data_IF_666373381374
#
_entry.id   IF_666373381374
#
_cell.length_a   1.000
_cell.length_b   1.000
_cell.length_c   1.000
_cell.angle_alpha   90.00
_cell.angle_beta   90.00
_cell.angle_gamma   90.00
#
_symmetry.space_group_name_H-M   'P 1'
#
loop_
_entity.id
_entity.type
_entity.pdbx_description
1 polymer ?
#
# COMPACT_ATOMS: atom_id res chain seq x y z
N UNK A 1 4.05 -53.40 28.19
CA UNK A 1 2.99 -52.56 28.66
C UNK A 1 2.84 -51.34 27.91
N UNK A 2 1.02 -51.59 27.48
CA UNK A 2 0.81 -50.83 26.48
C UNK A 2 -0.25 -49.46 27.07
N UNK A 3 -0.39 -48.78 26.29
CA UNK A 3 -0.95 -47.53 26.92
C UNK A 3 -2.47 -47.79 27.17
N UNK A 4 -2.89 -49.04 26.91
CA UNK A 4 -4.27 -49.71 26.78
C UNK A 4 -4.59 -50.23 28.23
N UNK A 5 -3.20 -51.09 28.76
CA UNK A 5 -3.28 -51.81 30.14
C UNK A 5 -2.80 -51.11 31.19
N UNK A 6 -2.56 -49.65 31.06
CA UNK A 6 -2.33 -48.70 32.15
C UNK A 6 -3.99 -47.83 32.44
N UNK A 7 -4.44 -47.73 31.18
CA UNK A 7 -6.00 -47.22 30.89
C UNK A 7 -6.95 -48.27 31.75
N UNK A 8 -6.84 -49.66 31.51
CA UNK A 8 -8.22 -50.25 32.32
C UNK A 8 -7.53 -50.30 33.60
N UNK A 9 -6.18 -50.29 34.01
CA UNK A 9 -5.92 -50.68 35.34
C UNK A 9 -6.12 -49.54 36.10
N UNK A 10 -5.85 -48.40 35.62
CA UNK A 10 -6.47 -46.93 36.21
C UNK A 10 -6.71 -46.25 35.94
N UNK A 11 -8.40 -45.82 35.71
CA UNK A 11 -9.34 -45.86 35.28
C UNK A 11 -9.29 -44.20 35.29
N UNK A 12 -9.01 -43.71 37.01
CA UNK A 12 -9.12 -42.75 37.27
C UNK A 12 -8.06 -41.36 36.40
N UNK A 13 -6.93 -42.00 36.28
CA UNK A 13 -5.97 -41.36 35.70
C UNK A 13 -6.25 -41.08 33.82
N UNK A 14 -7.33 -42.06 33.62
CA UNK A 14 -7.23 -42.27 31.87
C UNK A 14 -8.29 -41.12 31.58
N UNK A 15 -9.43 -40.75 32.94
CA UNK A 15 -10.32 -40.06 32.81
C UNK A 15 -9.74 -38.81 33.03
N UNK A 16 -9.10 -38.48 34.22
CA UNK A 16 -8.21 -36.91 33.91
C UNK A 16 -7.15 -36.78 32.76
N UNK A 17 -6.56 -37.53 32.36
CA UNK A 17 -5.95 -37.05 31.05
C UNK A 17 -6.52 -37.20 29.63
N UNK A 18 -8.08 -37.84 29.51
CA UNK A 18 -9.05 -37.36 29.03
C UNK A 18 -9.54 -35.88 29.13
N UNK A 19 -9.89 -35.52 29.90
CA UNK A 19 -10.34 -34.41 30.46
C UNK A 19 -8.90 -32.85 29.97
N UNK A 20 -7.97 -33.33 30.48
CA UNK A 20 -7.00 -32.43 30.04
C UNK A 20 -6.81 -32.10 28.56
N UNK A 21 -7.32 -33.36 27.73
CA UNK A 21 -6.86 -33.29 26.10
C UNK A 21 -7.88 -32.42 26.01
N UNK A 22 -8.84 -32.66 26.04
CA UNK A 22 -10.23 -31.66 26.02
C UNK A 22 -10.54 -30.48 26.12
N UNK A 23 -9.87 -29.86 27.18
CA UNK A 23 -10.00 -28.53 28.31
C UNK A 23 -8.54 -27.91 27.34
N UNK A 24 -7.21 -28.67 26.72
CA UNK A 24 -6.21 -28.36 26.32
C UNK A 24 -6.60 -28.10 24.31
N UNK A 25 -7.01 -28.99 24.08
CA UNK A 25 -7.91 -28.66 22.94
C UNK A 25 -8.82 -27.57 22.63
N UNK A 26 -10.22 -27.24 23.43
CA UNK A 26 -11.26 -26.13 23.51
C UNK A 26 -10.02 -25.17 23.80
N UNK A 27 -8.67 -24.82 23.91
CA UNK A 27 -8.33 -23.88 25.00
C UNK A 27 -7.97 -23.58 23.14
N UNK A 28 -6.80 -24.47 22.53
CA UNK A 28 -6.08 -24.10 21.08
C UNK A 28 -7.13 -23.66 19.86
N UNK A 29 -8.28 -24.38 20.29
CA UNK A 29 -9.23 -24.14 19.17
C UNK A 29 -9.74 -22.51 19.36
N UNK A 30 -9.45 -22.42 20.05
CA UNK A 30 -10.17 -20.57 20.67
C UNK A 30 -8.68 -19.72 20.62
N UNK A 31 -7.57 -20.61 20.42
CA UNK A 31 -6.28 -19.51 19.49
C UNK A 31 -5.93 -19.50 18.40
N UNK A 32 -6.76 -20.47 17.49
CA UNK A 32 -6.55 -20.38 15.86
C UNK A 32 -6.95 -19.04 15.50
N UNK A 33 -6.59 -18.05 14.44
CA UNK A 33 -6.51 -17.11 14.12
C UNK A 33 -7.86 -17.93 13.03
N UNK A 34 -8.91 -17.61 12.61
CA UNK A 34 -9.76 -17.96 11.51
C UNK A 34 -9.76 -16.84 10.56
N UNK A 35 -9.25 -16.62 9.59
CA UNK A 35 -8.78 -15.83 8.30
C UNK A 35 -9.51 -16.55 6.91
N UNK A 36 -10.11 -15.27 6.62
CA UNK A 36 -11.49 -15.28 5.75
C UNK A 36 -10.71 -15.95 3.91
N UNK A 37 -9.99 -15.41 4.13
CA UNK A 37 -8.50 -15.71 2.72
C UNK A 37 -7.19 -16.43 3.31
N UNK A 38 -6.52 -17.05 2.41
CA UNK A 38 -5.51 -17.39 2.97
C UNK A 38 -4.57 -15.97 2.46
N UNK A 39 -3.48 -16.14 3.50
CA UNK A 39 -2.28 -14.78 3.60
C UNK A 39 -1.24 -15.27 2.46
N UNK A 40 -1.38 -14.73 1.31
CA UNK A 40 -0.79 -14.75 -0.17
C UNK A 40 -0.13 -12.93 -0.21
N UNK A 41 0.96 -13.05 0.66
CA UNK A 41 1.48 -11.82 0.39
C UNK A 41 2.27 -11.93 -0.57
N UNK A 42 1.59 -11.52 -1.97
CA UNK A 42 2.10 -10.93 -2.44
C UNK A 42 3.10 -9.68 -2.40
N UNK A 43 4.17 -10.15 -2.60
CA UNK A 43 5.24 -8.52 -2.67
C UNK A 43 5.11 -7.82 -3.54
N UNK A 44 4.55 -7.04 -3.56
CA UNK A 44 4.11 -5.59 -3.97
C UNK A 44 4.76 -4.16 -3.81
N UNK A 45 5.45 -3.54 -4.63
CA UNK A 45 6.05 -2.53 -4.30
C UNK A 45 5.48 -1.78 -5.33
N UNK A 46 5.03 -0.13 -4.84
CA UNK A 46 3.88 1.06 -5.82
C UNK A 46 5.54 1.72 -5.72
N UNK A 47 5.84 2.37 -7.16
CA UNK A 47 6.82 3.78 -7.07
C UNK A 47 5.74 4.85 -7.53
N UNK A 48 5.52 6.18 -6.81
CA UNK A 48 4.67 6.88 -7.23
C UNK A 48 5.43 8.06 -7.62
N UNK A 49 5.57 8.97 -8.41
CA UNK A 49 6.10 10.40 -9.04
C UNK A 49 5.56 11.21 -9.44
N UNK A 50 5.47 12.63 -8.60
CA UNK A 50 4.43 13.64 -9.22
C UNK A 50 5.82 14.10 -10.39
N UNK A 51 5.03 15.27 -11.37
CA UNK A 51 5.53 15.88 -12.12
C UNK A 51 4.42 17.21 -12.48
N UNK A 52 4.62 17.87 -11.53
CA UNK A 52 2.89 18.90 -11.87
C UNK A 52 3.07 19.77 -13.30
N UNK A 53 1.87 19.85 -13.33
CA UNK A 53 1.16 20.30 -15.05
C UNK A 53 1.84 19.48 -16.19
N UNK A 54 2.73 18.08 -16.47
CA UNK A 54 3.52 17.68 -16.89
C UNK A 54 1.53 16.80 -17.78
N UNK A 55 1.61 16.44 -19.18
CA UNK A 55 1.26 15.79 -20.45
C UNK A 55 1.21 14.35 -19.78
N UNK A 56 0.59 13.35 -19.73
CA UNK A 56 0.73 11.75 -19.80
C UNK A 56 1.69 11.15 -20.58
N UNK A 57 2.41 11.79 -21.50
CA UNK A 57 3.10 11.53 -22.77
C UNK A 57 4.67 12.13 -21.80
N UNK A 58 4.47 13.00 -21.78
CA UNK A 58 5.57 13.56 -21.13
C UNK A 58 6.29 12.92 -19.77
N UNK A 59 5.18 12.53 -18.99
CA UNK A 59 5.63 11.89 -17.77
C UNK A 59 5.35 10.83 -17.91
N UNK A 60 4.76 9.89 -19.35
CA UNK A 60 5.58 8.31 -20.12
C UNK A 60 7.47 8.23 -20.46
N UNK A 61 7.41 9.47 -20.78
CA UNK A 61 8.42 9.72 -21.32
C UNK A 61 10.00 9.40 -20.63
N UNK A 62 9.55 10.67 -19.61
CA UNK A 62 10.61 11.34 -19.31
C UNK A 62 10.67 10.76 -17.69
N UNK A 63 9.53 10.13 -17.37
CA UNK A 63 9.51 9.47 -16.04
C UNK A 63 9.66 7.79 -16.03
N UNK A 64 8.23 7.88 -16.47
CA UNK A 64 7.89 6.30 -16.24
C UNK A 64 8.90 5.44 -16.90
N UNK A 65 9.64 5.43 -18.29
CA UNK A 65 10.20 4.76 -18.87
C UNK A 65 11.58 4.76 -18.09
N UNK A 66 12.42 5.95 -17.66
CA UNK A 66 13.14 5.86 -17.09
C UNK A 66 13.22 4.92 -15.66
N UNK A 67 11.94 5.31 -14.64
CA UNK A 67 12.11 4.05 -13.38
C UNK A 67 11.63 2.80 -14.07
N UNK A 68 11.00 2.29 -15.02
CA UNK A 68 10.84 1.33 -15.41
C UNK A 68 11.83 0.35 -15.93
N UNK A 69 13.35 1.02 -16.41
CA UNK A 69 14.52 0.85 -16.51
C UNK A 69 15.26 0.23 -15.79
N UNK A 70 15.32 1.66 -14.99
CA UNK A 70 15.96 0.95 -13.55
C UNK A 70 15.59 -0.22 -12.41
N UNK A 71 14.08 -0.55 -12.29
CA UNK A 71 13.56 -1.21 -11.72
C UNK A 71 13.85 -2.79 -12.57
N UNK A 72 13.92 -2.52 -13.94
CA UNK A 72 13.70 -3.45 -15.05
C UNK A 72 15.21 -4.56 -14.02
N UNK A 73 16.21 -4.24 -13.73
CA UNK A 73 17.17 -4.65 -13.56
C UNK A 73 17.34 -5.77 -12.04
N UNK A 74 15.94 -5.72 -11.26
CA UNK A 74 16.03 -6.30 -9.82
C UNK A 74 15.32 -7.62 -10.19
N UNK A 75 16.78 -8.45 -9.69
CA UNK A 75 15.58 -9.85 -9.68
C UNK A 75 14.99 -10.32 -8.93
N UNK A 76 13.64 -11.52 -9.64
CA UNK A 76 12.82 -11.87 -8.45
C UNK A 76 11.66 -10.87 -8.73
N UNK A 77 11.45 -10.13 -9.97
CA UNK A 77 10.26 -9.57 -10.42
C UNK A 77 9.76 -10.38 -11.21
N UNK A 78 8.15 -10.50 -11.06
CA UNK A 78 6.88 -11.15 -11.70
C UNK A 78 6.14 -10.32 -12.92
N UNK A 79 6.14 -9.18 -12.97
CA UNK A 79 5.55 -8.27 -13.16
C UNK A 79 5.40 -6.74 -13.01
N UNK A 80 6.03 -5.88 -14.02
CA UNK A 80 5.94 -4.45 -14.11
C UNK A 80 4.79 -3.86 -14.90
N UNK A 81 3.73 -3.48 -13.99
CA UNK A 81 2.55 -2.44 -14.62
C UNK A 81 2.75 -1.02 -14.65
N UNK A 82 2.62 -0.08 -15.64
CA UNK A 82 2.83 1.21 -14.95
C UNK A 82 1.63 1.74 -15.72
N UNK A 83 1.20 3.04 -14.97
CA UNK A 83 0.33 4.30 -15.09
C UNK A 83 0.81 5.30 -15.40
N UNK A 84 0.90 6.34 -16.40
CA UNK A 84 1.20 7.59 -16.77
C UNK A 84 -0.24 8.06 -16.94
N UNK A 85 -0.19 9.01 -16.18
CA UNK A 85 -1.56 10.31 -16.00
C UNK A 85 -1.24 12.15 -16.10
N UNK A 86 -1.85 12.95 -16.03
CA UNK A 86 -1.58 14.25 -15.70
C UNK A 86 -0.90 14.31 -14.91
N UNK A 87 0.18 14.79 -14.84
CA UNK A 87 1.17 15.26 -13.40
C UNK A 87 1.50 14.29 -12.61
N UNK A 88 1.39 12.75 -13.29
CA UNK A 88 1.88 11.88 -12.09
C UNK A 88 1.74 10.06 -12.85
N UNK A 89 2.99 9.57 -12.46
CA UNK A 89 3.48 8.59 -12.56
C UNK A 89 3.19 7.48 -11.60
N UNK A 90 2.48 6.19 -11.86
CA UNK A 90 2.49 5.27 -10.95
C UNK A 90 3.40 4.37 -11.64
N UNK A 91 4.31 3.50 -10.93
CA UNK A 91 5.08 1.94 -11.25
C UNK A 91 4.79 1.12 -10.19
N UNK A 92 4.05 -0.25 -10.45
CA UNK A 92 3.33 -1.32 -9.42
C UNK A 92 4.67 -2.45 -9.92
N UNK A 93 4.81 -3.05 -9.03
CA UNK A 93 6.34 -4.06 -9.43
C UNK A 93 5.98 -5.37 -8.18
N UNK A 94 5.28 -6.45 -9.56
CA UNK A 94 5.08 -7.46 -8.46
C UNK A 94 6.14 -8.40 -8.35
N UNK A 95 6.22 -8.84 -7.50
CA UNK A 95 7.63 -9.74 -6.86
C UNK A 95 7.28 -11.27 -7.05
N UNK A 96 8.23 -12.22 -7.54
CA UNK A 96 7.72 -13.69 -6.92
C UNK A 96 7.15 -14.03 -5.13
N UNK A 97 6.50 -14.56 -5.15
CA UNK A 97 6.22 -15.28 -3.56
C UNK A 97 7.25 -15.10 -2.82
N UNK A 98 8.47 -15.70 -3.13
CA UNK A 98 9.65 -16.22 -2.66
C UNK A 98 10.62 -14.82 -1.89
N UNK A 99 10.09 -13.85 -2.46
CA UNK A 99 10.94 -12.47 -2.50
C UNK A 99 10.41 -11.94 -1.27
N UNK A 100 11.44 -11.29 -0.14
CA UNK A 100 10.77 -10.92 0.65
C UNK A 100 10.63 -9.51 0.58
N UNK A 101 9.11 -9.01 0.94
CA UNK A 101 9.24 -7.41 0.49
C UNK A 101 9.91 -5.97 1.47
N UNK A 102 10.40 -6.54 2.46
CA UNK A 102 11.50 -5.68 2.54
C UNK A 102 12.41 -5.63 2.31
N UNK A 103 13.27 -6.49 1.72
CA UNK A 103 14.15 -6.52 0.52
C UNK A 103 14.01 -5.74 -0.68
N UNK A 104 13.13 -6.54 -1.76
CA UNK A 104 12.29 -5.66 -2.80
C UNK A 104 12.46 -4.68 -2.99
N UNK A 105 11.32 -3.68 -1.70
CA UNK A 105 11.14 -2.73 -1.81
C UNK A 105 12.57 -1.58 -1.40
N UNK A 106 13.47 -2.27 -0.53
CA UNK A 106 15.04 -1.28 -0.52
C UNK A 106 15.59 -1.75 -1.98
N UNK A 107 15.64 -1.93 -2.61
CA UNK A 107 16.31 -2.81 -4.28
C UNK A 107 15.61 -1.81 -5.03
N UNK A 108 14.13 -1.34 -4.65
CA UNK A 108 13.49 -0.20 -5.53
C UNK A 108 13.97 0.63 -5.24
N UNK A 109 14.05 1.04 -3.58
CA UNK A 109 14.52 2.62 -3.45
C UNK A 109 16.11 2.79 -3.88
N UNK A 110 16.97 1.80 -3.85
CA UNK A 110 18.32 2.02 -4.35
C UNK A 110 18.06 2.27 -5.65
N UNK A 111 17.66 0.82 -6.70
CA UNK A 111 17.28 1.68 -8.01
C UNK A 111 16.91 2.63 -8.59
N UNK A 112 15.58 3.32 -8.31
CA UNK A 112 15.39 4.42 -8.49
C UNK A 112 16.02 5.68 -7.92
N UNK A 113 16.50 5.55 -7.03
CA UNK A 113 17.76 6.79 -6.45
C UNK A 113 18.93 6.93 -7.36
N UNK A 114 19.19 5.89 -8.00
CA UNK A 114 20.34 6.09 -8.82
C UNK A 114 20.00 6.59 -10.15
N UNK A 115 18.64 6.37 -10.26
CA UNK A 115 18.30 7.37 -11.73
C UNK A 115 17.91 8.67 -11.27
N UNK A 116 17.56 9.17 -10.09
CA UNK A 116 17.04 10.22 -10.06
C UNK A 116 17.67 11.49 -10.39
N UNK A 117 18.96 11.64 -10.98
CA UNK A 117 19.80 12.70 -11.63
C UNK A 117 19.30 12.91 -13.23
N UNK A 118 18.39 11.76 -13.42
CA UNK A 118 18.10 11.77 -14.88
C UNK A 118 16.60 12.08 -15.25
N UNK A 119 16.08 12.38 -13.88
CA UNK A 119 14.61 12.66 -13.70
C UNK A 119 14.92 14.02 -13.85
N UNK A 120 13.51 14.79 -14.16
CA UNK A 120 13.21 16.47 -14.72
C UNK A 120 13.35 17.03 -13.29
N UNK A 121 14.21 18.05 -13.03
CA UNK A 121 14.11 18.99 -11.92
C UNK A 121 13.15 19.43 -10.93
N UNK A 122 11.66 19.63 -11.90
CA UNK A 122 10.59 19.82 -11.29
C UNK A 122 9.73 18.46 -10.88
N UNK A 123 10.16 17.60 -11.04
CA UNK A 123 9.56 16.57 -10.51
C UNK A 123 9.65 15.81 -9.23
N UNK A 124 8.76 15.91 -8.39
CA UNK A 124 8.70 15.64 -7.10
C UNK A 124 9.56 14.65 -7.08
N UNK A 125 10.56 13.78 -5.73
CA UNK A 125 11.10 12.83 -5.69
C UNK A 125 10.16 11.54 -5.64
N UNK A 126 10.34 10.80 -6.34
CA UNK A 126 9.89 9.40 -6.23
C UNK A 126 9.46 8.75 -5.16
N UNK A 127 8.71 8.63 -4.45
CA UNK A 127 7.76 7.74 -3.36
C UNK A 127 7.88 6.19 -3.80
N UNK A 128 8.30 5.45 -2.65
CA UNK A 128 8.38 3.87 -2.84
C UNK A 128 7.70 3.46 -1.52
N UNK A 129 6.81 2.81 -1.77
CA UNK A 129 5.54 2.65 -0.79
C UNK A 129 5.38 0.65 -1.18
N UNK A 130 5.58 0.13 -0.08
CA UNK A 130 5.20 -1.11 0.18
C UNK A 130 3.73 -1.32 0.06
N UNK A 131 2.68 -1.61 -1.06
CA UNK A 131 1.75 -1.89 -1.30
C UNK A 131 0.96 -3.46 -0.91
N UNK A 132 0.17 -3.62 0.16
CA UNK A 132 -0.09 -4.66 1.10
C UNK A 132 -1.65 -4.81 -0.36
N UNK A 133 -1.77 -5.79 -1.23
CA UNK A 133 -2.31 -5.97 -2.08
C UNK A 133 -3.84 -6.10 -1.50
N UNK A 134 -3.91 -6.82 -0.16
CA UNK A 134 -5.11 -7.16 0.59
C UNK A 134 -5.50 -6.37 1.54
N UNK A 135 -4.87 -4.67 1.58
CA UNK A 135 -5.11 -3.25 2.25
C UNK A 135 -6.55 -2.95 2.39
N UNK A 136 -7.61 -3.71 2.50
CA UNK A 136 -8.85 -3.19 2.27
C UNK A 136 -9.01 -2.27 3.13
N UNK A 137 -10.12 -1.27 3.22
CA UNK A 137 -9.79 -0.24 4.36
C UNK A 137 -10.97 -0.44 5.76
N UNK A 138 -10.26 -0.67 6.75
CA UNK A 138 -11.17 -1.42 7.62
C UNK A 138 -12.18 -0.29 8.11
N UNK A 139 -12.43 0.85 7.47
CA UNK A 139 -13.73 1.72 7.73
C UNK A 139 -13.37 2.49 6.56
N UNK A 140 -15.23 2.62 6.07
CA UNK A 140 -14.86 3.64 5.03
C UNK A 140 -15.92 5.16 5.92
N UNK A 141 -15.36 6.56 6.05
CA UNK A 141 -16.32 7.52 6.43
C UNK A 141 -16.82 8.08 5.14
N UNK A 142 -18.18 8.42 4.82
CA UNK A 142 -18.61 9.46 4.36
C UNK A 142 -18.72 11.04 4.87
N UNK A 143 -18.25 12.07 4.33
CA UNK A 143 -18.27 13.45 5.49
C UNK A 143 -19.32 14.30 4.24
N UNK A 144 -20.23 14.88 4.73
CA UNK A 144 -21.22 15.58 3.95
C UNK A 144 -21.09 16.79 4.82
N UNK A 145 -21.39 17.94 3.82
CA UNK A 145 -22.20 19.39 4.63
C UNK A 145 -22.66 20.11 3.10
N UNK A 146 -23.64 20.67 3.86
CA UNK A 146 -24.61 21.26 2.96
C UNK A 146 -24.31 22.78 3.23
N UNK A 147 -23.55 23.02 4.02
CA UNK A 147 -22.51 24.48 4.14
C UNK A 147 -21.18 24.86 3.32
N UNK A 148 -20.98 23.62 3.16
CA UNK A 148 -19.17 23.44 2.88
C UNK A 148 -19.28 22.99 1.09
N UNK A 149 -18.43 23.80 0.48
CA UNK A 149 -18.21 23.14 -0.63
C UNK A 149 -17.19 21.62 -1.03
N UNK A 150 -17.21 21.00 -1.61
CA UNK A 150 -16.04 19.72 -1.85
C UNK A 150 -14.64 20.12 -1.38
N UNK A 151 -14.15 21.77 -1.87
CA UNK A 151 -12.43 22.31 -1.12
C UNK A 151 -12.97 22.30 -0.13
N UNK A 152 -13.46 22.69 0.65
CA UNK A 152 -14.00 23.09 1.57
C UNK A 152 -13.66 22.56 2.36
N UNK A 153 -14.75 21.20 2.24
CA UNK A 153 -14.39 19.67 2.85
C UNK A 153 -12.97 19.04 2.81
N UNK A 154 -12.36 19.09 1.83
CA UNK A 154 -11.29 18.59 1.27
C UNK A 154 -10.54 19.47 2.49
N UNK A 155 -10.19 20.41 2.34
CA UNK A 155 -9.08 21.32 3.11
C UNK A 155 -9.63 20.96 4.95
N UNK A 156 -10.37 21.24 5.17
CA UNK A 156 -11.34 20.97 6.77
C UNK A 156 -10.45 19.39 6.89
N UNK A 157 -10.66 18.48 5.50
CA UNK A 157 -10.27 17.02 6.20
C UNK A 157 -8.66 16.75 6.55
N UNK A 158 -7.98 17.66 5.67
CA UNK A 158 -6.67 17.34 5.54
C UNK A 158 -6.50 17.82 6.61
N UNK A 159 -6.47 18.82 7.54
CA UNK A 159 -6.19 20.31 8.50
C UNK A 159 -6.23 19.41 9.33
N UNK A 160 -7.41 18.77 9.68
CA UNK A 160 -8.15 18.78 11.32
C UNK A 160 -8.83 17.55 11.40
N UNK A 161 -8.86 16.43 10.47
CA UNK A 161 -9.23 14.57 10.56
C UNK A 161 -8.30 14.18 10.20
N UNK A 162 -7.08 14.46 8.90
CA UNK A 162 -6.40 13.11 8.74
C UNK A 162 -5.41 12.93 10.12
N UNK A 163 -5.00 14.09 10.48
CA UNK A 163 -4.20 14.37 11.43
C UNK A 163 -4.37 13.13 12.83
N UNK A 164 -5.81 13.57 13.19
CA UNK A 164 -6.44 13.16 14.02
C UNK A 164 -6.10 11.52 13.91
N UNK A 165 -6.71 10.88 12.90
CA UNK A 165 -6.81 9.63 12.98
C UNK A 165 -5.66 8.90 13.05
N UNK A 166 -4.63 9.70 11.98
CA UNK A 166 -3.31 9.28 11.95
C UNK A 166 -2.48 9.09 13.30
N UNK A 167 -3.07 9.84 14.08
CA UNK A 167 -2.10 9.39 15.84
C UNK A 167 -2.82 8.18 16.21
N UNK A 168 -4.19 7.58 16.10
CA UNK A 168 -4.51 6.70 16.51
C UNK A 168 -3.83 5.11 16.67
N UNK A 169 -3.61 5.02 17.67
CA UNK A 169 -3.17 3.43 17.69
C UNK A 169 -4.01 2.49 16.91
N UNK A 170 -2.92 2.04 15.96
CA UNK A 170 -3.44 0.77 14.58
C UNK A 170 -4.10 1.22 13.84
N UNK A 171 -3.91 2.61 13.49
CA UNK A 171 -4.20 2.83 11.79
C UNK A 171 -2.72 3.27 11.19
N UNK A 172 -2.46 2.64 10.23
CA UNK A 172 -1.60 2.54 9.63
C UNK A 172 -1.09 3.88 8.33
N UNK A 173 -2.66 4.24 7.89
CA UNK A 173 -2.89 4.91 6.56
C UNK A 173 -4.26 5.58 6.52
N UNK A 174 -4.71 7.18 6.21
CA UNK A 174 -5.62 7.54 6.06
C UNK A 174 -6.05 8.20 4.60
N UNK A 175 -6.50 7.95 3.79
CA UNK A 175 -6.73 8.20 2.59
C UNK A 175 -7.94 9.02 2.23
N UNK A 176 -7.98 10.44 2.07
CA UNK A 176 -9.37 11.69 1.69
C UNK A 176 -9.37 10.72 -0.12
N UNK A 177 -10.99 9.90 -0.04
CA UNK A 177 -11.39 9.84 -1.61
C UNK A 177 -11.82 10.85 -2.00
N UNK A 178 -12.01 11.57 -2.97
CA UNK A 178 -12.88 12.33 -4.02
C UNK A 178 -12.36 13.75 -3.73
N UNK A 179 -11.44 14.01 -2.80
CA UNK A 179 -10.11 14.98 -2.51
C UNK A 179 -10.31 15.96 -3.79
N UNK A 180 -10.64 17.16 -3.49
CA UNK A 180 -10.85 18.50 -4.38
C UNK A 180 -9.95 19.54 -3.71
N UNK A 181 -8.52 19.68 -3.75
CA UNK A 181 -7.57 20.55 -3.57
C UNK A 181 -7.51 21.64 -3.88
N UNK A 182 -7.17 23.03 -3.71
CA UNK A 182 -7.68 24.36 -4.85
C UNK A 182 -6.36 24.43 -4.95
N UNK A 183 -6.51 23.85 -6.35
CA UNK A 183 -5.26 24.45 -7.46
C UNK A 183 -5.71 25.90 -8.61
N UNK A 184 -4.68 26.67 -8.64
CA UNK A 184 -4.77 28.43 -9.56
C UNK A 184 -4.25 27.27 -10.72
N UNK A 185 -5.51 27.95 -11.69
CA UNK A 185 -5.09 26.99 -13.18
C UNK A 185 -4.90 28.69 -13.92
N UNK A 186 -3.49 29.41 -14.77
CA UNK A 186 -3.27 29.91 -14.86
C UNK A 186 -3.26 29.57 -16.97
N UNK A 187 -3.89 30.36 -17.47
CA UNK A 187 -4.25 30.46 -19.01
C UNK A 187 -3.22 30.96 -19.72
N UNK A 188 -2.57 31.24 -20.68
CA UNK A 188 -1.73 31.98 -21.01
C UNK A 188 -2.53 32.12 -22.60
N UNK A 189 -2.36 33.13 -23.11
CA UNK A 189 -2.63 33.26 -24.41
C UNK A 189 -1.63 33.43 -25.57
N UNK A 190 -1.88 32.30 -25.82
CA UNK A 190 -0.51 31.88 -26.94
C UNK A 190 -0.25 33.20 -28.13
N UNK A 191 -1.21 33.88 -28.42
CA UNK A 191 -1.31 34.87 -29.54
C UNK A 191 -0.67 35.84 -29.05
N UNK A 192 -1.40 36.32 -27.81
CA UNK A 192 -0.93 37.53 -27.46
C UNK A 192 0.27 37.37 -26.74
N UNK A 193 1.28 36.31 -26.07
CA UNK A 193 2.27 35.98 -26.24
C UNK A 193 3.07 36.65 -27.62
N UNK A 194 2.99 35.60 -28.36
CA UNK A 194 3.82 35.40 -29.78
C UNK A 194 3.60 36.99 -30.38
N UNK A 195 2.80 37.83 -30.21
CA UNK A 195 2.65 39.31 -30.43
C UNK A 195 3.95 40.43 -29.47
N UNK A 196 4.32 39.82 -28.64
CA UNK A 196 5.20 40.96 -27.92
C UNK A 196 6.86 40.11 -27.98
#
# INVERSE_FOLDING_TARGET
VTLSDISIRRPVLAAVASLLIVIFGVAALRSIPVRELPDVDNAVVTVTTTYRGAAPEVIDTDITETVEGAIAAISGIRTISSESRQGRSRVTIEFETSVDIDVAANDVRDAVGRVRGDLPEEADEPQVVKSDADADPVMRVAVTSDRMTTAEITDYLDRFVVDRFSTLDGVANVDVIGAQPFAVRIWIDRRALAAR
#
